data_IF_128420259979
#
_entry.id   IF_128420259979
#
_cell.length_a   1.000
_cell.length_b   1.000
_cell.length_c   1.000
_cell.angle_alpha   90.00
_cell.angle_beta   90.00
_cell.angle_gamma   90.00
#
_symmetry.space_group_name_H-M   'P 1'
#
loop_
_entity.id
_entity.type
_entity.pdbx_description
1 polymer ?
#
# COMPACT_ATOMS: atom_id res chain seq x y z
N UNK A 1 -0.11 10.37 -9.04
CA UNK A 1 0.27 8.41 -9.84
C UNK A 1 0.76 7.78 -8.82
N UNK A 2 2.05 7.91 -8.60
CA UNK A 2 3.15 7.02 -7.64
C UNK A 2 2.50 7.08 -6.54
N UNK A 3 1.87 7.94 -5.82
CA UNK A 3 1.51 7.76 -4.23
C UNK A 3 -0.10 6.70 -4.51
N UNK A 4 -0.74 6.34 -5.61
CA UNK A 4 -1.83 5.75 -5.13
C UNK A 4 -1.11 4.43 -5.96
N UNK A 5 -0.15 4.27 -6.44
CA UNK A 5 0.27 2.89 -7.00
C UNK A 5 1.09 2.15 -5.78
N UNK A 6 2.09 3.15 -4.73
CA UNK A 6 2.04 2.86 -3.69
C UNK A 6 0.88 2.36 -2.86
N UNK A 7 0.11 3.02 -2.38
CA UNK A 7 -1.01 1.83 -1.82
C UNK A 7 -1.59 1.12 -2.16
N UNK A 8 -1.35 0.89 -3.29
CA UNK A 8 -2.40 -0.51 -4.08
C UNK A 8 -1.23 -1.26 -3.81
N UNK A 9 0.32 -1.18 -3.93
CA UNK A 9 1.03 -2.40 -3.61
C UNK A 9 0.96 -2.31 -2.20
N UNK A 10 1.03 -1.71 -1.30
CA UNK A 10 0.93 -2.21 0.20
C UNK A 10 -0.60 -3.05 0.56
N UNK A 11 -1.08 -2.75 -0.03
CA UNK A 11 -2.96 -3.75 0.34
C UNK A 11 -2.56 -4.77 -0.21
N UNK A 12 -1.65 -5.01 -1.56
CA UNK A 12 -2.07 -6.43 -2.37
C UNK A 12 -0.46 -7.21 -1.33
N UNK A 13 0.18 -6.28 -0.68
CA UNK A 13 1.16 -7.24 0.41
C UNK A 13 1.17 -7.23 1.83
N UNK A 14 -0.79 -7.14 1.81
CA UNK A 14 -1.61 -7.49 3.33
C UNK A 14 -1.59 -8.94 3.35
N UNK A 15 -1.30 -8.82 4.72
CA UNK A 15 -1.42 -10.51 5.50
C UNK A 15 -2.77 -11.39 5.11
N UNK A 16 -3.85 -10.27 4.53
CA UNK A 16 -5.33 -10.49 4.02
C UNK A 16 -4.86 -11.84 2.17
N UNK A 17 -4.00 -10.37 1.43
CA UNK A 17 -4.32 -10.96 -0.22
C UNK A 17 -2.77 -11.91 0.59
N UNK A 18 -1.55 -11.63 0.97
CA UNK A 18 -0.79 -12.71 1.05
C UNK A 18 -0.71 -13.98 1.43
N UNK A 19 -2.08 -14.26 2.60
CA UNK A 19 -2.52 -15.35 3.11
C UNK A 19 -3.20 -16.18 1.76
N UNK A 20 -4.06 -15.75 0.99
CA UNK A 20 -5.14 -16.03 -0.23
C UNK A 20 -3.66 -16.44 -1.32
N UNK A 21 -2.75 -15.61 -1.26
CA UNK A 21 -1.54 -16.16 -2.75
C UNK A 21 -0.51 -17.48 -2.22
N UNK A 22 -0.92 -17.30 -0.74
CA UNK A 22 0.03 -18.81 -0.35
C UNK A 22 -0.68 -19.78 0.51
N UNK A 23 -2.01 -19.99 0.04
CA UNK A 23 -2.75 -20.68 0.83
C UNK A 23 -2.91 -20.64 2.20
N UNK A 24 -2.95 -20.09 2.74
CA UNK A 24 -2.31 -19.99 4.29
C UNK A 24 -3.35 -19.22 4.72
N UNK A 25 -3.99 -19.32 6.46
CA UNK A 25 -4.13 -18.31 7.00
C UNK A 25 -3.68 -16.94 7.30
N UNK A 26 -4.08 -15.66 7.29
CA UNK A 26 -3.45 -14.14 8.29
C UNK A 26 -2.61 -14.60 9.14
N UNK A 27 -3.13 -15.84 10.02
CA UNK A 27 -2.62 -15.35 11.27
C UNK A 27 -1.17 -16.19 11.12
N UNK A 28 -1.10 -17.68 9.95
CA UNK A 28 0.29 -17.58 9.68
C UNK A 28 0.66 -16.81 8.78
N UNK A 29 0.46 -15.55 7.89
CA UNK A 29 1.57 -14.73 7.70
C UNK A 29 2.02 -14.25 8.99
N UNK A 30 1.48 -13.80 9.91
CA UNK A 30 2.09 -13.06 10.34
C UNK A 30 2.83 -13.81 11.54
N UNK A 31 2.35 -15.05 11.71
CA UNK A 31 3.87 -15.80 12.44
C UNK A 31 4.83 -15.68 11.67
N UNK A 32 5.11 -16.03 10.47
CA UNK A 32 5.95 -15.57 9.78
C UNK A 32 6.69 -14.89 10.15
N UNK A 33 5.91 -13.21 9.87
CA UNK A 33 6.20 -12.03 9.71
C UNK A 33 7.29 -12.19 10.90
N UNK A 34 6.51 -12.03 12.37
CA UNK A 34 6.97 -12.44 13.60
C UNK A 34 8.15 -13.23 14.18
N UNK A 35 8.92 -14.05 12.73
CA UNK A 35 9.44 -14.99 13.17
C UNK A 35 9.32 -15.83 13.74
N UNK A 36 8.08 -16.54 13.97
CA UNK A 36 7.52 -17.73 14.86
C UNK A 36 7.34 -19.02 14.00
N UNK A 37 7.78 -20.11 14.44
CA UNK A 37 7.71 -21.51 13.89
C UNK A 37 6.32 -21.46 13.52
N UNK A 38 6.31 -22.06 12.14
CA UNK A 38 5.15 -22.18 10.74
C UNK A 38 5.63 -23.54 10.58
N UNK A 39 4.74 -24.71 10.47
CA UNK A 39 4.98 -25.80 9.83
C UNK A 39 4.07 -25.90 8.52
N UNK A 40 2.98 -25.14 8.33
CA UNK A 40 2.59 -25.13 7.49
C UNK A 40 3.48 -24.86 6.08
N UNK A 41 4.31 -24.21 5.54
CA UNK A 41 4.61 -23.25 4.96
C UNK A 41 6.26 -23.59 4.89
N UNK A 42 6.95 -23.49 3.88
CA UNK A 42 8.27 -24.51 3.67
C UNK A 42 9.14 -22.56 3.95
N UNK A 43 10.14 -23.19 4.19
CA UNK A 43 11.67 -21.90 4.55
C UNK A 43 11.49 -20.86 3.74
N UNK A 44 11.09 -21.43 2.07
CA UNK A 44 11.54 -20.49 0.46
C UNK A 44 10.17 -19.60 1.18
N UNK A 45 9.53 -20.55 1.02
CA UNK A 45 7.29 -19.39 1.30
C UNK A 45 7.97 -18.44 2.44
N UNK A 46 8.32 -19.40 3.43
CA UNK A 46 8.72 -18.22 4.77
C UNK A 46 9.60 -16.97 4.50
N UNK A 47 10.62 -16.89 3.62
CA UNK A 47 11.22 -16.20 3.33
C UNK A 47 11.14 -14.90 2.35
N UNK A 48 9.85 -15.45 1.63
CA UNK A 48 9.37 -14.71 0.46
C UNK A 48 8.33 -14.15 1.18
N UNK A 49 7.43 -14.38 2.12
CA UNK A 49 6.75 -13.57 3.17
C UNK A 49 7.55 -12.47 3.86
N UNK A 50 8.48 -13.17 4.39
CA UNK A 50 9.46 -11.59 5.14
C UNK A 50 9.76 -10.84 4.22
N UNK A 51 10.19 -11.14 2.68
CA UNK A 51 10.24 -9.81 1.81
C UNK A 51 9.33 -9.20 1.63
N UNK A 52 8.11 -9.93 1.30
CA UNK A 52 6.88 -8.93 1.10
C UNK A 52 6.77 -7.96 2.34
N UNK A 53 6.87 -8.50 3.24
CA UNK A 53 6.51 -7.78 4.55
C UNK A 53 7.66 -6.19 4.77
N UNK A 54 8.96 -6.62 4.73
CA UNK A 54 10.23 -5.45 4.66
C UNK A 54 9.36 -4.49 3.87
N UNK A 55 8.97 -5.00 2.35
CA UNK A 55 9.12 -4.32 1.27
C UNK A 55 7.20 -3.53 1.18
N UNK A 56 6.62 -4.24 2.02
CA UNK A 56 5.41 -3.15 2.61
C UNK A 56 5.49 -2.06 3.52
N UNK A 57 6.53 -2.52 4.43
CA UNK A 57 6.92 -1.57 5.66
C UNK A 57 8.16 -0.15 4.95
N UNK A 58 8.52 -0.77 3.94
CA UNK A 58 9.38 0.60 3.09
C UNK A 58 8.25 1.07 2.36
N UNK A 59 7.36 0.79 1.44
CA UNK A 59 6.01 1.64 0.96
C UNK A 59 5.39 2.52 1.96
N UNK A 60 4.98 1.94 3.11
CA UNK A 60 4.07 2.48 4.24
C UNK A 60 4.88 3.54 4.62
N UNK A 61 6.32 3.29 4.92
CA UNK A 61 7.56 4.47 5.61
C UNK A 61 7.11 5.58 4.13
N UNK A 62 6.87 5.55 3.12
CA UNK A 62 7.04 6.66 2.21
C UNK A 62 5.53 7.09 1.99
N UNK A 63 4.49 6.00 2.18
CA UNK A 63 3.10 7.45 1.60
C UNK A 63 2.99 8.43 2.73
N UNK A 64 3.51 8.76 3.93
CA UNK A 64 3.40 9.84 4.76
C UNK A 64 3.24 10.99 3.65
N UNK A 65 5.29 10.77 3.32
CA UNK A 65 5.99 12.00 2.54
C UNK A 65 4.89 12.52 1.11
N UNK A 66 4.21 11.74 0.27
CA UNK A 66 3.35 11.59 -0.75
C UNK A 66 2.20 12.02 -0.56
N UNK A 67 1.57 12.61 0.72
CA UNK A 67 0.52 13.11 1.20
C UNK A 67 0.57 14.74 1.02
N UNK A 68 -0.75 14.94 0.79
CA UNK A 68 -0.96 16.63 0.35
C UNK A 68 -0.42 17.30 1.49
N UNK A 69 -0.79 16.95 2.56
CA UNK A 69 -0.21 17.95 3.78
C UNK A 69 1.29 17.69 4.18
N UNK A 70 2.08 16.51 4.31
CA UNK A 70 3.05 16.92 3.95
C UNK A 70 3.90 17.73 2.29
N UNK A 71 3.27 17.63 1.53
CA UNK A 71 4.01 18.35 0.31
C UNK A 71 3.59 20.08 0.75
N UNK A 72 2.59 20.17 1.01
CA UNK A 72 2.28 21.50 1.16
C UNK A 72 3.14 22.19 1.94
N UNK A 73 3.60 21.47 2.96
CA UNK A 73 4.28 21.75 4.37
C UNK A 73 5.69 21.69 3.46
N UNK A 74 6.20 20.91 3.38
CA UNK A 74 7.30 20.29 2.58
C UNK A 74 8.46 21.80 1.54
N UNK A 75 7.07 21.78 0.70
CA UNK A 75 7.27 22.72 -0.69
C UNK A 75 6.99 24.12 -0.20
N UNK A 76 5.92 24.24 0.85
CA UNK A 76 5.24 25.88 0.98
C UNK A 76 4.35 25.96 0.04
N UNK A 77 4.04 24.87 -0.58
CA UNK A 77 2.94 25.24 -1.50
C UNK A 77 1.67 25.34 -0.76
N UNK A 78 0.26 25.80 -1.09
CA UNK A 78 -1.17 25.54 -0.62
C UNK A 78 -1.61 24.30 -0.96
N UNK A 79 -2.40 23.83 -0.37
CA UNK A 79 -3.12 22.53 -0.81
C UNK A 79 -3.72 22.52 -1.96
N UNK A 80 -4.46 23.89 -2.38
CA UNK A 80 -5.18 24.11 -3.71
C UNK A 80 -4.17 24.57 -4.82
N UNK A 81 -2.95 24.87 -4.64
CA UNK A 81 -2.23 24.81 -5.89
C UNK A 81 -1.36 23.62 -6.17
N UNK A 82 -1.84 22.39 -5.17
CA UNK A 82 -1.06 21.01 -5.37
C UNK A 82 -2.43 20.34 -6.19
N UNK A 83 -3.52 20.94 -5.64
CA UNK A 83 -4.46 20.13 -6.90
C UNK A 83 -5.05 20.87 -8.12
N UNK A 84 -4.29 22.24 -8.44
CA UNK A 84 -3.99 22.34 -9.56
C UNK A 84 -3.37 21.61 -10.84
N UNK A 85 -2.24 21.49 -9.95
CA UNK A 85 -0.96 20.64 -10.72
C UNK A 85 -1.49 19.36 -11.25
N UNK A 86 -2.39 18.61 -9.74
CA UNK A 86 -2.78 17.64 -9.99
C UNK A 86 -3.94 17.71 -11.17
N UNK A 87 -5.10 18.84 -11.42
CA UNK A 87 -5.51 18.60 -12.47
C UNK A 87 -4.42 18.88 -13.75
N UNK A 88 -3.95 19.59 -13.82
CA UNK A 88 -3.28 19.73 -15.36
C UNK A 88 -2.84 18.67 -15.32
N UNK A 89 -1.66 17.71 -14.92
CA UNK A 89 -0.89 16.14 -14.79
C UNK A 89 -2.30 15.69 -14.94
N UNK A 90 -3.25 15.84 -15.18
CA UNK A 90 -5.26 14.67 -15.58
C UNK A 90 -5.11 13.74 -14.29
N UNK A 91 -4.66 14.02 -12.98
CA UNK A 91 -5.12 12.93 -11.83
C UNK A 91 -5.99 12.99 -11.74
N UNK A 92 -7.27 12.24 -11.82
CA UNK A 92 -8.36 11.81 -10.86
C UNK A 92 -8.20 11.22 -10.06
N UNK A 93 -8.88 11.45 -8.54
CA UNK A 93 -9.03 10.86 -7.66
C UNK A 93 -9.69 9.73 -8.12
N UNK A 94 -8.87 8.28 -7.51
CA UNK A 94 -9.55 7.24 -7.40
C UNK A 94 -10.92 6.97 -6.54
N UNK A 95 -10.85 7.28 -5.91
CA UNK A 95 -12.30 7.34 -4.71
C UNK A 95 -13.80 8.16 -5.51
N UNK A 96 -13.37 9.12 -5.44
CA UNK A 96 -14.49 9.54 -6.89
C UNK A 96 -15.19 9.07 -8.26
N UNK A 97 -14.61 8.49 -8.33
CA UNK A 97 -14.40 7.32 -9.41
C UNK A 97 -15.48 5.93 -9.01
N UNK A 98 -14.93 5.77 -7.55
CA UNK A 98 -15.90 4.72 -7.08
C UNK A 98 -17.51 4.36 -6.22
N UNK A 99 -17.14 6.06 -6.60
CA UNK A 99 -18.64 6.59 -6.26
C UNK A 99 -19.36 6.75 -7.25
N UNK A 100 -19.11 7.64 -8.51
CA UNK A 100 -19.23 7.20 -10.11
C UNK A 100 -19.98 6.04 -10.65
N UNK A 101 -19.22 5.02 -10.19
CA UNK A 101 -19.05 3.49 -10.68
C UNK A 101 -20.67 2.56 -9.71
N UNK A 102 -20.70 3.46 -8.25
CA UNK A 102 -21.71 2.82 -7.55
C UNK A 102 -23.02 3.23 -7.92
N UNK A 103 -22.97 4.56 -8.73
CA UNK A 103 -24.23 5.21 -8.65
C UNK A 103 -24.69 5.29 -10.23
N UNK A 104 -24.14 4.51 -11.08
CA UNK A 104 -24.74 3.82 -12.17
C UNK A 104 -25.31 1.96 -12.00
#
# INVERSE_FOLDING_TARGET
MHGADLRAQSEELSDKFLGVKFGCSSFTIRKVREHMPVVALDEEDQALIRQCAAEKARIDQQLPKLSKSYLSRHYQVSPEAIDIELDLAGWEDPRIQRKKRRAA
#
